data_IF_550176058702
#
_entry.id   IF_550176058702
#
_cell.length_a   1.000
_cell.length_b   1.000
_cell.length_c   1.000
_cell.angle_alpha   90.00
_cell.angle_beta   90.00
_cell.angle_gamma   90.00
#
_symmetry.space_group_name_H-M   'P 1'
#
loop_
_entity.id
_entity.type
_entity.pdbx_description
1 polymer ?
#
# COMPACT_ATOMS: atom_id res chain seq x y z
N UNK A 1 -5.12 -19.19 12.16
CA UNK A 1 -4.64 -17.86 12.47
C UNK A 1 -5.61 -16.93 11.00
N UNK A 2 -6.65 -15.76 10.99
CA UNK A 2 -6.69 -15.56 10.42
C UNK A 2 -5.57 -13.84 10.33
N UNK A 3 -5.58 -13.88 8.98
CA UNK A 3 -4.80 -12.75 8.70
C UNK A 3 -5.51 -11.32 8.88
N UNK A 4 -4.26 -10.61 9.18
CA UNK A 4 -5.15 -9.07 9.69
C UNK A 4 -5.54 -8.44 8.59
N UNK A 5 -4.67 -8.46 7.98
CA UNK A 5 -4.85 -7.64 5.92
C UNK A 5 -5.66 -8.86 5.52
N UNK A 6 -7.12 -8.34 5.00
CA UNK A 6 -7.52 -9.32 4.20
C UNK A 6 -7.34 -8.78 3.14
N UNK A 7 -7.27 -7.79 2.20
CA UNK A 7 -7.51 -7.36 1.11
C UNK A 7 -6.71 -6.14 1.02
N UNK A 8 -5.01 -5.96 -0.07
CA UNK A 8 -4.84 -4.67 -0.66
C UNK A 8 -5.61 -4.70 -1.72
N UNK A 9 -5.57 -2.96 -2.17
CA UNK A 9 -5.93 -2.35 -2.91
C UNK A 9 -5.02 -1.26 -3.33
N UNK A 10 -4.77 -1.33 -5.10
CA UNK A 10 -3.35 -0.40 -5.17
C UNK A 10 -4.08 0.25 -6.40
N UNK A 11 -4.39 1.32 -6.57
CA UNK A 11 -5.15 2.61 -7.15
C UNK A 11 -6.25 1.76 -7.57
N UNK A 12 -7.16 1.45 -6.62
CA UNK A 12 -8.26 0.82 -6.55
C UNK A 12 -8.53 -0.20 -7.35
N UNK A 13 -7.66 -1.06 -7.56
CA UNK A 13 -7.45 -2.57 -8.21
C UNK A 13 -7.02 -3.23 -7.31
N UNK A 14 -7.49 -4.50 -6.77
CA UNK A 14 -7.63 -5.57 -5.74
C UNK A 14 -5.76 -5.92 -6.09
N UNK A 15 -4.88 -6.17 -5.36
CA UNK A 15 -3.32 -6.03 -5.27
C UNK A 15 -3.35 -7.58 -5.77
N UNK A 16 -2.39 -7.86 -6.82
CA UNK A 16 -2.23 -9.66 -7.22
C UNK A 16 -0.60 -8.92 -7.94
N UNK A 17 0.67 -9.67 -6.80
CA UNK A 17 1.61 -9.47 -7.50
C UNK A 17 2.02 -10.33 -8.85
N UNK A 18 1.46 -11.28 -9.04
CA UNK A 18 1.21 -12.02 -10.41
C UNK A 18 0.67 -11.45 -12.02
N UNK A 19 0.20 -10.06 -11.12
CA UNK A 19 -0.35 -9.23 -12.55
C UNK A 19 0.43 -7.98 -12.98
N UNK A 20 0.22 -8.09 -14.30
CA UNK A 20 0.70 -7.28 -14.93
C UNK A 20 1.24 -5.84 -14.28
N UNK A 21 2.47 -5.89 -14.02
CA UNK A 21 2.68 -4.40 -13.36
C UNK A 21 2.38 -3.08 -13.84
N UNK A 22 2.17 -2.74 -15.21
CA UNK A 22 1.50 -1.48 -15.96
C UNK A 22 0.28 -1.74 -15.42
N UNK A 23 -0.59 -2.12 -14.81
CA UNK A 23 -2.10 -1.92 -14.13
C UNK A 23 -2.23 -0.79 -13.12
N UNK A 24 -0.69 -1.10 -12.28
CA UNK A 24 -0.47 -0.02 -10.85
C UNK A 24 0.50 1.02 -11.04
N UNK A 25 1.27 0.90 -11.92
CA UNK A 25 2.39 2.40 -12.59
C UNK A 25 1.30 3.53 -12.52
N UNK A 26 2.13 4.32 -12.35
CA UNK A 26 1.79 5.71 -12.27
C UNK A 26 2.67 7.03 -12.78
N UNK A 27 2.88 8.14 -13.78
CA UNK A 27 3.38 8.49 -13.97
C UNK A 27 3.99 9.51 -12.85
N UNK A 28 5.20 9.99 -12.93
CA UNK A 28 5.69 11.08 -11.80
C UNK A 28 4.77 12.37 -11.33
N UNK A 29 3.92 11.81 -10.00
CA UNK A 29 3.75 13.41 -9.59
C UNK A 29 2.12 12.33 -9.48
N UNK A 30 1.85 11.66 -10.50
CA UNK A 30 0.43 11.01 -9.91
C UNK A 30 -0.08 10.47 -8.60
N UNK A 31 -0.96 10.29 -8.13
CA UNK A 31 -0.99 9.91 -6.77
C UNK A 31 -1.21 8.19 -7.21
N UNK A 32 -0.37 7.52 -5.72
CA UNK A 32 -1.12 6.04 -5.71
C UNK A 32 -1.57 6.09 -4.30
N UNK A 33 -2.98 5.23 -4.58
CA UNK A 33 -4.00 5.08 -3.88
C UNK A 33 -3.98 4.00 -3.66
N UNK A 34 -3.51 3.48 -2.09
CA UNK A 34 -3.14 2.19 -1.16
C UNK A 34 -4.59 2.19 -0.45
N UNK A 35 -5.43 1.26 -0.53
CA UNK A 35 -6.43 0.41 0.38
C UNK A 35 -5.74 -0.75 1.36
N UNK A 36 -6.05 -1.22 2.64
CA UNK A 36 -6.27 -2.32 2.90
C UNK A 36 -7.57 -2.58 4.00
N UNK A 37 -8.13 -3.84 3.06
CA UNK A 37 -9.34 -4.46 4.13
C UNK A 37 -8.38 -4.89 5.01
N UNK A 38 -8.69 -4.57 6.51
CA UNK A 38 -8.16 -5.22 7.34
C UNK A 38 -9.82 -6.31 8.14
N UNK A 39 -9.19 -7.60 8.69
CA UNK A 39 -10.15 -8.44 9.62
C UNK A 39 -9.81 -8.65 11.07
N UNK A 40 -10.37 -9.29 11.92
CA UNK A 40 -10.26 -9.30 13.40
C UNK A 40 -11.16 -8.31 14.12
N UNK A 41 -10.88 -8.11 15.53
CA UNK A 41 -11.17 -7.39 16.69
C UNK A 41 -10.32 -6.35 17.17
N UNK A 42 -10.94 -5.13 18.22
CA UNK A 42 -9.81 -4.41 18.21
C UNK A 42 -9.33 -3.27 17.70
N UNK A 43 -8.17 -2.89 18.21
CA UNK A 43 -7.19 -1.72 16.71
C UNK A 43 -6.36 -2.28 16.62
N UNK A 44 -5.91 -2.32 15.32
CA UNK A 44 -4.76 -2.43 14.30
C UNK A 44 -4.26 -1.22 14.04
N UNK A 45 -3.10 -0.53 14.63
CA UNK A 45 -2.17 0.16 13.83
C UNK A 45 -1.27 -0.14 12.93
N UNK A 46 -1.66 0.42 11.79
CA UNK A 46 -1.11 -0.01 10.31
C UNK A 46 0.09 1.06 9.85
N UNK A 47 0.65 0.67 9.11
CA UNK A 47 1.69 2.01 8.52
C UNK A 47 1.76 1.58 7.11
N UNK A 48 2.17 2.45 6.36
CA UNK A 48 3.09 2.92 5.29
C UNK A 48 4.00 3.13 4.79
N UNK A 49 5.39 2.43 4.91
CA UNK A 49 6.63 2.39 4.16
C UNK A 49 7.13 2.50 3.07
N UNK A 50 7.43 3.87 2.27
CA UNK A 50 7.47 3.98 1.25
C UNK A 50 9.44 3.74 1.27
N UNK A 51 10.63 3.41 0.68
CA UNK A 51 11.83 3.31 0.77
C UNK A 51 12.25 3.94 2.46
N UNK A 52 12.11 3.13 3.11
CA UNK A 52 12.27 3.41 4.68
C UNK A 52 11.64 4.61 5.27
N UNK A 53 10.77 5.05 4.71
CA UNK A 53 10.20 6.38 5.72
C UNK A 53 8.57 5.83 5.56
N UNK A 54 8.21 6.48 6.70
CA UNK A 54 6.94 5.95 7.07
C UNK A 54 5.68 7.24 6.62
N UNK A 55 4.88 6.77 5.16
CA UNK A 55 4.59 7.91 4.93
C UNK A 55 3.00 8.36 5.58
N UNK A 56 2.55 6.95 5.89
CA UNK A 56 0.93 7.27 6.77
C UNK A 56 1.03 5.94 7.41
N UNK A 57 0.24 6.47 9.10
CA UNK A 57 0.29 5.81 10.00
C UNK A 57 -1.21 5.94 10.72
N UNK A 58 -2.04 5.17 10.77
CA UNK A 58 -3.53 5.33 11.57
C UNK A 58 -3.76 4.10 12.37
N UNK A 59 -4.44 4.40 13.46
CA UNK A 59 -4.86 3.58 14.29
C UNK A 59 -6.15 3.18 14.02
N UNK A 60 -6.97 1.70 13.75
CA UNK A 60 -8.23 1.44 12.66
C UNK A 60 -8.99 0.31 14.23
N UNK A 61 -9.79 0.85 14.34
CA UNK A 61 -10.93 -0.10 14.46
C UNK A 61 -11.27 -1.30 14.09
N UNK A 62 -11.05 -2.76 13.91
CA UNK A 62 -11.18 -3.66 13.35
C UNK A 62 -12.47 -4.67 13.72
N UNK A 63 -13.24 -4.67 12.37
CA UNK A 63 -12.69 -4.86 11.17
C UNK A 63 -13.04 -2.91 10.74
N UNK A 64 -11.91 -2.90 9.58
CA UNK A 64 -12.00 -1.61 9.26
C UNK A 64 -11.36 -1.47 8.19
N UNK A 65 -10.96 -0.28 7.60
CA UNK A 65 -10.10 -0.19 5.89
C UNK A 65 -9.13 0.99 6.43
N UNK A 66 -7.73 0.82 5.96
CA UNK A 66 -6.90 1.75 5.90
C UNK A 66 -7.01 2.92 4.61
N UNK A 67 -6.74 3.57 4.28
CA UNK A 67 -6.71 3.82 3.23
C UNK A 67 -5.37 5.57 3.11
N UNK A 68 -4.88 5.21 2.15
CA UNK A 68 -4.04 5.92 2.37
C UNK A 68 -3.17 6.53 0.88
N UNK A 69 -2.80 7.65 0.45
CA UNK A 69 -2.74 8.30 -0.78
C UNK A 69 -0.74 8.79 -0.25
N UNK A 70 -0.58 8.31 -1.51
CA UNK A 70 1.34 8.57 -2.00
C UNK A 70 1.27 9.36 -3.17
N UNK A 71 2.48 10.51 -3.46
CA UNK A 71 2.40 10.86 -4.72
C UNK A 71 4.22 10.74 -4.44
N UNK A 72 4.74 10.19 -5.77
CA UNK A 72 5.97 10.23 -5.99
C UNK A 72 6.43 10.38 -7.15
N UNK A 73 7.37 11.79 -7.16
CA UNK A 73 8.15 12.03 -8.62
C UNK A 73 9.20 11.35 -9.05
N UNK A 74 10.24 10.63 -8.46
CA UNK A 74 11.61 10.11 -9.21
C UNK A 74 10.55 8.79 -9.74
N UNK A 75 11.08 8.53 -10.91
CA UNK A 75 10.87 7.35 -11.93
C UNK A 75 11.65 6.22 -11.14
N UNK A 76 11.15 4.93 -11.17
CA UNK A 76 11.55 4.04 -10.69
C UNK A 76 10.95 3.12 -9.72
N UNK A 77 11.18 1.66 -9.45
CA UNK A 77 10.42 1.03 -8.23
C UNK A 77 11.14 1.24 -6.68
N UNK A 78 9.96 2.00 -6.49
CA UNK A 78 9.59 2.23 -4.96
C UNK A 78 9.43 1.29 -4.17
N UNK A 79 10.05 0.61 -3.42
CA UNK A 79 9.48 -0.88 -2.34
C UNK A 79 9.02 0.37 -1.12
N UNK A 80 7.67 -0.21 -1.33
CA UNK A 80 6.91 0.08 -0.06
C UNK A 80 6.59 -1.15 0.84
N UNK A 81 5.97 -1.45 2.19
CA UNK A 81 5.62 -1.80 3.09
C UNK A 81 4.77 -1.94 3.92
N UNK A 82 3.76 -2.10 3.79
CA UNK A 82 2.85 -2.45 4.53
C UNK A 82 2.59 -2.80 6.03
N UNK A 83 2.27 -2.87 7.26
CA UNK A 83 2.31 -3.33 7.90
C UNK A 83 0.84 -2.74 8.71
N UNK A 84 0.44 -4.23 9.46
CA UNK A 84 -0.62 -3.78 10.68
C UNK A 84 -0.34 -5.15 11.78
N UNK A 85 -0.37 -3.81 13.09
CA UNK A 85 0.06 -4.70 13.92
C UNK A 85 -1.23 -4.43 14.81
N UNK A 86 -1.72 -5.75 15.78
CA UNK A 86 -2.67 -6.16 16.16
C UNK A 86 -2.68 -7.16 16.78
N UNK A 87 -3.43 -6.86 18.61
CA UNK A 87 -3.45 -7.74 19.56
C UNK A 87 -2.18 -8.93 19.94
N UNK A 88 -0.47 -8.12 19.35
CA UNK A 88 0.90 -8.53 19.55
C UNK A 88 1.50 -9.42 18.11
N UNK A 89 0.52 -9.54 17.49
CA UNK A 89 0.06 -10.05 15.77
C UNK A 89 0.96 -8.87 15.06
N UNK A 90 1.64 -9.12 14.32
CA UNK A 90 2.66 -8.44 13.31
C UNK A 90 2.62 -9.07 11.95
N UNK A 91 1.82 -8.40 10.87
CA UNK A 91 1.43 -8.19 9.24
C UNK A 91 2.22 -7.95 8.60
N UNK A 92 3.00 -8.10 7.73
CA UNK A 92 3.76 -6.89 6.94
C UNK A 92 3.45 -7.64 5.54
N UNK A 93 3.40 -6.73 4.23
CA UNK A 93 2.79 -7.01 3.17
C UNK A 93 4.16 -6.00 1.93
N UNK A 94 4.54 -6.78 0.90
CA UNK A 94 5.54 -5.82 0.34
C UNK A 94 4.33 -5.40 -1.17
N UNK A 95 4.51 -4.11 -1.36
CA UNK A 95 4.07 -3.13 -2.42
C UNK A 95 4.88 -2.39 -2.74
N UNK A 96 5.39 -3.36 -4.28
CA UNK A 96 6.21 -2.16 -5.19
C UNK A 96 5.46 -0.95 -5.89
N UNK A 97 5.56 0.01 -5.50
CA UNK A 97 5.19 1.39 -6.32
C UNK A 97 5.90 1.94 -7.35
N UNK A 98 5.36 1.44 -8.90
CA UNK A 98 6.44 1.70 -9.94
C UNK A 98 6.11 2.82 -10.07
N UNK A 99 6.95 3.90 -10.29
CA UNK A 99 6.73 5.22 -11.34
C UNK A 99 7.58 5.79 -12.76
N UNK A 100 6.20 5.96 -13.62
CA UNK A 100 7.28 5.27 -14.89
C UNK A 100 8.09 6.68 -15.17
N UNK A 101 9.28 5.63 -16.13
CA UNK A 101 10.39 6.80 -16.35
C UNK A 101 9.89 7.46 -17.80
N UNK A 102 9.47 8.52 -17.23
CA UNK A 102 8.78 9.67 -18.19
C UNK A 102 8.85 8.90 -19.65
N UNK A 103 7.55 9.32 -19.77
CA UNK A 103 6.81 9.36 -20.90
C UNK A 103 7.24 9.98 -21.91
N UNK A 104 7.89 9.73 -22.82
CA UNK A 104 8.20 10.82 -24.01
C UNK A 104 7.22 11.60 -24.40
N UNK A 105 7.15 12.98 -24.37
CA UNK A 105 6.52 13.90 -24.39
C UNK A 105 6.41 13.46 -26.20
N UNK A 106 5.12 12.75 -26.27
CA UNK A 106 4.65 12.64 -27.65
C UNK A 106 3.76 14.28 -27.99
#
# INVERSE_FOLDING_TARGET
MENIIRQVMLNHLIYNPNRDPEVYRRPPGKPFHIQALLAGRGKARVTLEVEGSILCEEEIELPGTFDCTVTLDAPGLHPAFLTAAADGHLERRYLPLDVEASAWAH
#
